data_IF_303652305819
#
_entry.id   IF_303652305819
#
_cell.length_a   1.000
_cell.length_b   1.000
_cell.length_c   1.000
_cell.angle_alpha   90.00
_cell.angle_beta   90.00
_cell.angle_gamma   90.00
#
_symmetry.space_group_name_H-M   'P 1'
#
loop_
_entity.id
_entity.type
_entity.pdbx_description
1 polymer ?
#
# COMPACT_ATOMS: atom_id res chain seq x y z
N UNK A 1 -4.32 -21.06 -3.64
CA UNK A 1 -4.92 -21.26 -2.08
C UNK A 1 -6.63 -22.25 -1.95
N UNK A 2 -6.93 -23.06 -1.67
CA UNK A 2 -8.26 -23.23 -1.87
C UNK A 2 -9.35 -23.56 -0.17
N UNK A 3 -8.43 -22.66 0.30
CA UNK A 3 -8.99 -22.43 1.77
C UNK A 3 -9.97 -21.14 2.19
N UNK A 4 -10.68 -20.95 2.70
CA UNK A 4 -11.47 -20.62 3.27
C UNK A 4 -11.25 -19.44 4.26
N UNK A 5 -10.30 -18.19 4.94
CA UNK A 5 -9.75 -18.25 6.13
C UNK A 5 -10.63 -16.62 6.04
N UNK A 6 -10.45 -16.59 8.07
CA UNK A 6 -11.02 -15.23 8.70
C UNK A 6 -9.74 -14.49 8.98
N UNK A 7 -8.27 -15.36 8.54
CA UNK A 7 -7.45 -14.01 9.19
C UNK A 7 -6.99 -13.13 7.91
N UNK A 8 -6.85 -12.62 8.30
CA UNK A 8 -5.82 -11.20 7.97
C UNK A 8 -4.93 -11.77 6.74
N UNK A 9 -4.76 -11.89 5.57
CA UNK A 9 -3.92 -12.71 4.95
C UNK A 9 -3.60 -12.11 3.58
N UNK A 10 -2.71 -11.40 4.32
CA UNK A 10 -1.77 -10.32 2.95
C UNK A 10 -0.14 -10.65 3.02
N UNK A 11 0.60 -10.21 2.00
CA UNK A 11 1.92 -9.99 2.17
C UNK A 11 2.00 -8.03 1.63
N UNK A 12 3.40 -7.58 2.10
CA UNK A 12 3.33 -6.44 1.95
C UNK A 12 4.67 -6.74 1.19
N UNK A 13 5.19 -6.20 -0.59
CA UNK A 13 6.30 -6.10 -0.90
C UNK A 13 6.92 -4.68 -1.24
N UNK A 14 8.17 -4.53 -1.18
CA UNK A 14 8.75 -3.36 -0.83
C UNK A 14 9.34 -3.28 -2.23
N UNK A 15 8.74 -2.30 -3.21
CA UNK A 15 10.10 -1.75 -4.07
C UNK A 15 10.82 -0.78 -3.17
N UNK A 16 12.43 -1.04 -3.92
CA UNK A 16 13.82 -0.24 -3.38
C UNK A 16 14.00 0.75 -4.53
N UNK A 17 14.46 1.82 -4.12
CA UNK A 17 14.73 2.77 -5.33
C UNK A 17 15.89 3.22 -4.51
N UNK A 18 17.37 2.85 -5.34
CA UNK A 18 18.97 3.58 -4.80
C UNK A 18 19.30 4.36 -5.98
N UNK A 19 19.21 5.85 -5.56
CA UNK A 19 19.80 6.24 -6.30
C UNK A 19 21.13 6.50 -6.02
N UNK A 20 21.46 6.12 -7.74
CA UNK A 20 23.21 6.28 -7.77
C UNK A 20 23.72 7.50 -8.43
N UNK A 21 22.98 8.16 -9.04
CA UNK A 21 23.29 9.25 -9.83
C UNK A 21 22.30 10.43 -9.77
N UNK A 22 22.50 11.40 -10.17
CA UNK A 22 21.62 12.62 -9.66
C UNK A 22 20.64 12.91 -10.27
N UNK A 23 20.41 12.66 -11.68
CA UNK A 23 19.25 12.69 -12.47
C UNK A 23 18.54 11.51 -12.97
N UNK A 24 17.23 10.77 -13.27
CA UNK A 24 16.94 9.84 -13.24
C UNK A 24 15.82 10.66 -14.52
N UNK A 25 15.17 9.59 -15.46
CA UNK A 25 14.17 9.64 -16.41
C UNK A 25 12.89 9.09 -15.83
N UNK A 26 11.78 9.66 -16.08
CA UNK A 26 10.87 8.71 -15.48
C UNK A 26 10.62 7.03 -15.91
N UNK A 27 11.03 6.71 -17.30
CA UNK A 27 11.27 5.47 -17.38
C UNK A 27 12.19 4.81 -16.71
N UNK A 28 13.46 5.13 -16.68
CA UNK A 28 14.28 4.38 -15.75
C UNK A 28 14.02 4.07 -14.32
N UNK A 29 13.36 5.34 -13.57
CA UNK A 29 12.45 4.96 -12.22
C UNK A 29 11.68 3.91 -12.24
N UNK A 30 10.70 3.80 -13.71
CA UNK A 30 9.94 2.95 -13.40
C UNK A 30 10.25 1.32 -13.37
N UNK A 31 11.60 1.24 -14.94
CA UNK A 31 11.56 0.24 -14.70
C UNK A 31 12.90 -0.48 -13.49
N UNK A 32 13.04 0.41 -13.14
CA UNK A 32 14.20 0.26 -11.62
C UNK A 32 13.31 -0.83 -10.23
N UNK A 33 11.97 -0.19 -10.46
CA UNK A 33 10.85 -0.20 -9.37
C UNK A 33 10.48 -1.16 -9.82
N UNK A 34 9.70 -1.81 -11.00
CA UNK A 34 9.19 -2.85 -11.76
C UNK A 34 10.32 -3.99 -11.57
N UNK A 35 11.76 -4.30 -11.63
CA UNK A 35 12.74 -4.96 -11.37
C UNK A 35 12.52 -5.66 -10.20
N UNK A 36 12.77 -4.15 -9.23
CA UNK A 36 12.33 -4.70 -7.80
C UNK A 36 11.76 -5.10 -7.55
N UNK A 37 10.17 -4.70 -7.90
CA UNK A 37 9.15 -5.88 -7.88
C UNK A 37 8.96 -7.62 -8.16
N UNK A 38 9.52 -7.21 -9.43
CA UNK A 38 9.32 -8.69 -10.07
C UNK A 38 10.48 -9.58 -9.60
N UNK A 39 11.75 -9.05 -8.69
CA UNK A 39 12.28 -10.40 -7.86
C UNK A 39 11.98 -10.58 -6.55
N UNK A 40 10.51 -9.83 -6.39
CA UNK A 40 9.93 -10.31 -5.18
C UNK A 40 9.14 -10.82 -5.42
N UNK A 41 8.16 -10.30 -6.18
CA UNK A 41 7.01 -11.03 -5.81
C UNK A 41 6.79 -12.15 -7.46
N UNK A 42 7.67 -13.43 -6.81
CA UNK A 42 7.42 -14.53 -7.74
C UNK A 42 6.95 -15.44 -6.44
N UNK A 43 6.68 -17.05 -7.17
CA UNK A 43 5.41 -17.88 -6.21
C UNK A 43 6.90 -18.26 -4.88
N UNK A 44 8.15 -18.47 -5.09
CA UNK A 44 8.95 -18.92 -3.99
C UNK A 44 9.02 -18.14 -2.59
N UNK A 45 9.61 -16.76 -3.09
CA UNK A 45 9.67 -15.86 -2.00
C UNK A 45 8.21 -15.29 -0.81
N UNK A 46 6.91 -15.37 -1.94
CA UNK A 46 5.99 -15.68 -1.36
C UNK A 46 5.71 -16.49 -0.53
N UNK A 47 5.96 -17.75 -0.82
CA UNK A 47 5.43 -18.83 0.19
C UNK A 47 6.59 -18.87 1.26
N UNK A 48 7.67 -18.21 1.00
CA UNK A 48 8.88 -18.12 2.20
C UNK A 48 8.13 -17.08 3.27
N UNK A 49 7.62 -16.10 2.47
CA UNK A 49 7.06 -14.87 3.17
C UNK A 49 6.20 -15.13 4.16
N UNK A 50 4.94 -15.80 3.72
CA UNK A 50 3.93 -16.89 4.27
C UNK A 50 4.19 -17.45 5.66
N UNK A 51 5.25 -18.34 5.33
CA UNK A 51 6.23 -19.75 6.23
C UNK A 51 6.31 -18.86 6.97
N UNK A 52 6.97 -18.07 7.01
CA UNK A 52 7.67 -17.06 7.73
C UNK A 52 7.09 -16.62 9.31
N UNK A 53 5.58 -15.54 8.51
CA UNK A 53 4.55 -15.04 9.17
C UNK A 53 3.92 -16.18 10.01
N UNK A 54 3.81 -17.60 9.87
CA UNK A 54 2.83 -18.41 10.31
C UNK A 54 4.02 -19.02 11.41
N UNK A 55 4.86 -19.34 11.18
CA UNK A 55 6.19 -19.59 11.91
C UNK A 55 6.59 -18.93 13.43
N UNK A 56 6.62 -17.40 12.87
CA UNK A 56 6.76 -16.96 14.04
C UNK A 56 5.33 -16.76 15.18
N UNK A 57 4.10 -16.87 14.55
CA UNK A 57 2.79 -17.99 15.32
C UNK A 57 2.97 -18.55 16.07
N UNK A 58 3.47 -19.78 15.73
CA UNK A 58 3.95 -20.78 16.06
C UNK A 58 4.54 -21.08 17.07
N UNK A 59 6.01 -20.71 17.02
CA UNK A 59 6.77 -20.48 18.27
C UNK A 59 6.27 -20.48 19.81
N UNK A 60 6.69 -22.15 20.08
CA UNK A 60 6.46 -21.85 21.60
C UNK A 60 6.91 -21.04 22.72
N UNK A 61 8.06 -20.78 22.30
CA UNK A 61 9.08 -19.98 22.90
C UNK A 61 8.00 -18.07 23.11
N UNK A 62 7.66 -17.84 21.68
CA UNK A 62 6.68 -16.59 21.59
C UNK A 62 5.24 -16.61 22.55
N UNK A 63 5.10 -17.74 23.04
CA UNK A 63 4.06 -18.09 24.12
C UNK A 63 4.17 -18.35 25.57
N UNK A 64 5.41 -18.67 25.89
CA UNK A 64 5.77 -18.04 27.36
C UNK A 64 6.14 -17.16 27.85
N UNK A 65 6.63 -15.80 26.54
CA UNK A 65 7.27 -15.08 27.13
C UNK A 65 5.83 -13.63 27.29
N UNK A 66 6.01 -12.80 28.76
CA UNK A 66 4.96 -12.02 29.50
C UNK A 66 4.31 -11.05 28.43
N UNK A 67 3.69 -11.02 28.07
CA UNK A 67 2.77 -10.11 27.10
C UNK A 67 3.54 -8.59 27.07
N UNK A 68 3.72 -7.68 28.17
CA UNK A 68 4.57 -6.49 28.38
C UNK A 68 5.92 -6.78 27.64
N UNK A 69 6.50 -7.58 27.48
CA UNK A 69 8.16 -8.03 26.85
C UNK A 69 7.87 -7.72 25.08
N UNK A 70 6.81 -8.40 25.03
CA UNK A 70 5.96 -8.64 23.62
C UNK A 70 5.55 -7.07 23.29
N UNK A 71 4.96 -6.90 23.89
CA UNK A 71 4.45 -5.59 23.58
C UNK A 71 5.75 -4.28 22.97
N UNK A 72 6.99 -4.49 24.28
CA UNK A 72 7.81 -3.80 23.99
C UNK A 72 8.83 -3.87 22.88
N UNK A 73 8.58 -5.30 22.62
CA UNK A 73 9.76 -5.82 21.34
C UNK A 73 8.76 -5.64 19.89
N UNK A 74 7.37 -6.11 19.86
CA UNK A 74 6.70 -5.62 18.74
C UNK A 74 6.26 -3.96 18.78
N UNK A 75 6.65 -2.98 19.52
CA UNK A 75 6.53 -1.67 19.09
C UNK A 75 7.84 -1.26 18.57
N UNK A 76 9.13 -1.79 18.98
CA UNK A 76 10.25 -1.47 18.20
C UNK A 76 10.72 -2.16 17.03
N UNK A 77 9.83 -2.90 16.76
CA UNK A 77 9.99 -3.96 15.27
C UNK A 77 9.14 -2.97 14.41
N UNK A 78 7.95 -2.79 15.04
CA UNK A 78 6.95 -1.54 14.40
C UNK A 78 7.18 -0.15 13.68
N UNK A 79 7.98 0.05 15.29
CA UNK A 79 8.43 1.94 14.97
C UNK A 79 9.67 1.61 13.70
N UNK A 80 10.66 0.12 13.86
CA UNK A 80 11.57 0.24 12.90
C UNK A 80 11.39 -0.08 11.05
N UNK A 81 9.85 -0.53 11.53
CA UNK A 81 9.59 -1.14 10.11
C UNK A 81 9.05 0.23 8.98
N UNK A 82 8.19 0.60 10.63
CA UNK A 82 7.45 1.81 9.81
C UNK A 82 8.38 3.09 9.21
N UNK A 83 9.87 3.00 9.46
CA UNK A 83 10.34 4.36 8.63
C UNK A 83 11.34 3.87 7.59
N UNK A 84 10.95 2.21 7.53
CA UNK A 84 11.55 1.60 6.60
C UNK A 84 11.07 2.28 4.95
N UNK A 85 9.55 2.67 5.05
CA UNK A 85 8.93 2.81 3.93
C UNK A 85 8.48 4.32 4.11
N UNK A 86 8.57 4.52 2.73
CA UNK A 86 8.72 6.20 2.37
C UNK A 86 6.98 6.38 2.10
N UNK A 87 5.95 5.25 1.22
CA UNK A 87 4.67 5.16 1.05
C UNK A 87 4.31 3.99 1.10
N UNK A 88 2.91 3.70 1.19
CA UNK A 88 2.06 2.24 0.85
C UNK A 88 1.34 2.64 -0.04
N UNK A 89 1.10 1.90 -1.30
CA UNK A 89 0.52 1.69 -1.75
C UNK A 89 -0.51 0.35 -2.10
N UNK A 90 -1.46 -0.02 -2.32
CA UNK A 90 -2.68 -1.08 -2.14
C UNK A 90 -3.44 -1.06 -3.00
N UNK A 91 -3.84 -2.04 -3.94
CA UNK A 91 -4.06 -1.92 -5.61
C UNK A 91 -5.59 -3.07 -4.74
N UNK A 92 -6.52 -2.70 -4.92
CA UNK A 92 -7.98 -3.60 -4.58
C UNK A 92 -8.42 -4.46 -5.64
N UNK A 93 -8.15 -3.83 -6.73
CA UNK A 93 -8.35 -4.21 -8.26
C UNK A 93 -10.13 -3.77 -8.26
N UNK A 94 -10.48 -4.31 -9.16
CA UNK A 94 -11.91 -4.03 -9.74
C UNK A 94 -12.98 -4.97 -8.49
N UNK A 95 -13.72 -3.69 -8.31
CA UNK A 95 -14.75 -4.52 -7.52
C UNK A 95 -16.02 -4.41 -8.29
N UNK A 96 -16.74 -5.65 -7.78
CA UNK A 96 -17.97 -6.13 -8.02
C UNK A 96 -18.99 -5.80 -6.82
N UNK A 97 -20.47 -5.56 -7.39
CA UNK A 97 -21.37 -5.69 -6.91
C UNK A 97 -22.62 -7.02 -7.16
N UNK A 98 -23.31 -7.31 -6.00
CA UNK A 98 -25.01 -8.07 -7.35
C UNK A 98 -25.33 -7.31 -8.18
N UNK A 99 -25.87 -7.41 -9.54
CA UNK A 99 -26.83 -6.67 -10.20
C UNK A 99 -27.99 -6.17 -9.60
N UNK A 100 -28.47 -6.17 -8.25
CA UNK A 100 -29.14 -5.75 -7.80
C UNK A 100 -28.64 -4.24 -6.88
N UNK A 101 -27.98 -4.19 -6.58
CA UNK A 101 -27.62 -3.15 -6.03
C UNK A 101 -25.86 -2.24 -7.11
N UNK A 102 -26.05 -2.46 -8.42
CA UNK A 102 -25.23 -1.77 -9.33
C UNK A 102 -26.33 -0.34 -9.87
N UNK A 103 -27.18 -0.52 -9.62
CA UNK A 103 -28.22 0.90 -9.88
C UNK A 103 -28.06 2.36 -9.15
N UNK A 104 -27.41 1.40 -7.73
CA UNK A 104 -27.44 2.62 -6.56
C UNK A 104 -25.56 2.79 -5.87
N UNK A 105 -25.08 2.19 -7.36
CA UNK A 105 -23.49 2.48 -6.94
C UNK A 105 -22.83 3.11 -7.99
N UNK A 106 -22.50 4.36 -7.61
CA UNK A 106 -21.78 5.05 -8.58
C UNK A 106 -20.17 4.64 -9.12
N UNK A 107 -19.66 4.53 -7.50
CA UNK A 107 -18.03 4.95 -7.60
C UNK A 107 -17.59 3.79 -6.35
N UNK A 108 -16.21 3.84 -6.02
CA UNK A 108 -15.98 3.03 -4.89
C UNK A 108 -14.70 3.89 -4.52
N UNK A 109 -14.80 4.14 -3.49
CA UNK A 109 -13.55 4.84 -2.50
C UNK A 109 -13.20 4.45 -1.70
N UNK A 110 -11.42 4.08 -1.35
CA UNK A 110 -11.43 2.94 -0.61
C UNK A 110 -9.57 4.40 0.02
N UNK A 111 -9.91 3.90 1.17
CA UNK A 111 -8.70 4.85 2.03
C UNK A 111 -8.12 4.12 3.19
N UNK A 112 -6.66 4.10 3.27
CA UNK A 112 -5.67 3.21 4.15
C UNK A 112 -5.63 3.91 5.53
N UNK A 113 -6.03 3.80 6.87
CA UNK A 113 -5.68 4.52 8.01
C UNK A 113 -4.55 5.15 8.02
N UNK A 114 -4.15 5.93 8.49
CA UNK A 114 -2.74 6.70 8.60
C UNK A 114 -2.17 5.81 10.04
N UNK A 115 -0.47 5.71 10.21
CA UNK A 115 -0.36 4.96 10.94
C UNK A 115 1.02 6.05 11.71
N UNK A 116 1.19 6.14 12.40
CA UNK A 116 2.81 6.72 13.17
C UNK A 116 3.58 6.12 12.42
N UNK A 117 4.41 7.56 11.96
CA UNK A 117 5.45 7.23 11.14
C UNK A 117 5.31 6.79 9.62
N UNK A 118 3.94 6.93 9.47
CA UNK A 118 3.77 6.62 7.58
C UNK A 118 2.73 7.36 7.46
N UNK A 119 3.89 8.75 6.50
CA UNK A 119 3.04 10.52 6.11
C UNK A 119 2.31 9.88 4.74
N UNK A 120 2.04 8.96 3.79
CA UNK A 120 1.74 8.70 2.68
C UNK A 120 1.11 7.53 2.27
N UNK A 121 -0.19 7.50 2.40
CA UNK A 121 -1.16 6.07 1.37
C UNK A 121 -1.52 6.19 0.31
N UNK A 122 -1.53 5.28 -0.47
CA UNK A 122 -2.29 4.87 -1.59
C UNK A 122 -3.20 4.17 -1.48
N UNK A 123 -4.43 4.19 -2.57
CA UNK A 123 -5.00 3.30 -3.10
C UNK A 123 -6.06 3.39 -4.07
N UNK A 124 -6.00 2.34 -4.55
CA UNK A 124 -6.31 1.97 -5.89
C UNK A 124 -7.58 0.97 -5.98
N UNK A 125 -8.70 1.46 -6.58
CA UNK A 125 -9.77 0.83 -6.59
C UNK A 125 -10.19 0.78 -8.12
N UNK A 126 -11.60 0.31 -8.60
CA UNK A 126 -11.85 0.22 -9.78
C UNK A 126 -13.19 -0.23 -10.10
N UNK A 127 -14.75 0.42 -10.50
CA UNK A 127 -15.63 0.06 -10.58
C UNK A 127 -16.35 0.47 -12.15
N UNK A 128 -16.95 -0.59 -12.86
CA UNK A 128 -17.20 -0.04 -14.13
C UNK A 128 -16.11 0.39 -14.88
N UNK A 129 -16.00 1.39 -15.61
CA UNK A 129 -15.27 2.42 -16.21
C UNK A 129 -14.60 3.37 -15.41
N UNK A 130 -14.75 3.36 -14.11
CA UNK A 130 -14.19 4.68 -13.13
C UNK A 130 -13.10 3.76 -12.57
N UNK A 131 -11.56 4.22 -12.48
CA UNK A 131 -10.20 4.37 -11.30
C UNK A 131 -10.66 5.47 -10.64
N UNK A 132 -10.38 4.91 -9.37
CA UNK A 132 -10.32 5.83 -8.21
C UNK A 132 -8.62 5.88 -7.93
N UNK A 133 -7.83 6.52 -7.48
CA UNK A 133 -6.71 6.55 -6.82
C UNK A 133 -7.28 7.48 -5.85
N UNK A 134 -7.01 6.86 -4.49
CA UNK A 134 -7.17 7.82 -3.23
C UNK A 134 -5.84 7.72 -2.39
N UNK A 135 -5.38 9.10 -1.76
CA UNK A 135 -3.96 9.57 -1.22
C UNK A 135 -4.98 9.58 0.43
N UNK A 136 -4.19 8.86 1.70
CA UNK A 136 -4.36 9.60 2.52
C UNK A 136 -2.98 9.87 3.21
N UNK A 137 -3.14 10.88 3.72
CA UNK A 137 -1.97 12.24 3.61
C UNK A 137 -1.51 12.68 4.86
N UNK A 138 -0.97 12.90 6.05
CA UNK A 138 -1.02 14.18 7.17
C UNK A 138 0.29 14.93 7.01
N UNK A 139 0.61 15.64 6.02
CA UNK A 139 1.58 16.30 5.42
C UNK A 139 1.10 17.64 5.15
N UNK A 140 1.75 18.76 5.41
CA UNK A 140 1.21 19.76 5.03
C UNK A 140 1.45 20.07 3.50
N UNK A 141 2.66 19.49 3.10
CA UNK A 141 2.82 19.55 1.57
C UNK A 141 2.42 18.69 0.61
N UNK A 142 1.58 19.15 -0.22
CA UNK A 142 0.66 18.14 -0.84
C UNK A 142 1.42 17.95 -2.09
N UNK A 143 2.76 18.36 -2.83
CA UNK A 143 3.83 17.99 -3.82
C UNK A 143 3.33 16.76 -4.31
N UNK A 144 3.70 15.91 -3.65
CA UNK A 144 3.41 14.00 -4.35
C UNK A 144 2.43 14.18 -5.37
N UNK A 145 1.26 14.50 -4.55
CA UNK A 145 -0.35 13.83 -4.75
C UNK A 145 -0.27 15.22 -5.89
N UNK A 146 -0.34 16.38 -5.96
CA UNK A 146 -0.39 16.87 -6.97
C UNK A 146 0.47 16.95 -8.28
N UNK A 147 2.04 15.97 -8.13
CA UNK A 147 2.89 15.56 -8.83
C UNK A 147 2.63 14.54 -9.69
N UNK A 148 1.63 13.50 -8.77
CA UNK A 148 1.22 12.24 -9.29
C UNK A 148 -0.19 12.80 -10.44
N UNK A 149 -1.22 13.76 -10.03
CA UNK A 149 -2.21 14.17 -11.15
C UNK A 149 -2.11 14.65 -12.26
N UNK A 150 -1.22 16.01 -12.26
CA UNK A 150 -0.33 16.28 -13.49
C UNK A 150 0.28 15.37 -13.95
N UNK A 151 0.68 14.41 -13.86
CA UNK A 151 1.47 13.85 -14.65
C UNK A 151 0.42 12.73 -15.47
N UNK A 152 -0.47 11.86 -14.83
CA UNK A 152 -1.77 11.01 -15.50
C UNK A 152 -2.05 12.40 -16.35
N UNK A 153 -2.24 13.67 -16.20
CA UNK A 153 -3.11 14.47 -17.11
C UNK A 153 -2.62 14.91 -17.95
N UNK A 154 -1.14 14.99 -17.92
CA UNK A 154 -0.51 15.03 -18.82
C UNK A 154 -0.50 14.26 -19.90
N UNK A 155 -0.63 12.83 -19.48
CA UNK A 155 -0.87 11.71 -20.48
C UNK A 155 -2.03 11.56 -21.14
N UNK A 156 -2.76 12.59 -20.50
CA UNK A 156 -3.85 12.91 -21.61
C UNK A 156 -5.23 12.22 -20.75
N UNK A 157 -4.68 11.86 -19.90
CA UNK A 157 -5.78 10.77 -19.25
C UNK A 157 -7.00 12.08 -18.39
N UNK A 158 -8.01 12.15 -18.42
CA UNK A 158 -9.52 13.48 -17.56
C UNK A 158 -8.80 12.72 -16.52
N UNK A 159 -8.86 13.48 -15.38
CA UNK A 159 -8.49 13.45 -13.88
C UNK A 159 -10.07 14.41 -13.35
N UNK A 160 -10.77 13.48 -12.47
CA UNK A 160 -11.68 14.51 -11.66
C UNK A 160 -10.90 14.25 -9.91
N UNK A 161 -10.70 15.69 -9.46
CA UNK A 161 -10.21 15.50 -7.88
C UNK A 161 -11.37 15.76 -7.38
N UNK A 162 -11.19 14.81 -6.57
CA UNK A 162 -12.55 15.26 -5.06
C UNK A 162 -11.09 15.44 -3.94
N UNK A 163 -11.54 16.47 -2.76
CA UNK A 163 -10.99 16.67 -1.71
C UNK A 163 -11.50 16.60 -0.21
N UNK A 164 -11.64 16.41 1.35
CA UNK A 164 -12.23 16.34 1.91
C UNK A 164 -12.24 17.81 2.37
N UNK A 165 -11.47 18.65 1.62
CA UNK A 165 -11.95 20.28 1.80
C UNK A 165 -10.69 20.68 3.32
N UNK A 166 -10.01 19.73 3.85
CA UNK A 166 -9.31 20.33 5.11
C UNK A 166 -8.07 20.61 4.27
N UNK A 167 -7.66 22.10 4.33
CA UNK A 167 -6.26 22.81 4.02
C UNK A 167 -5.39 23.06 5.39
N UNK A 168 -4.46 22.33 5.70
CA UNK A 168 -3.93 22.58 6.76
C UNK A 168 -2.83 23.86 6.25
N UNK A 169 -2.92 25.21 7.15
CA UNK A 169 -2.65 26.02 6.67
C UNK A 169 -1.29 26.19 7.64
#
# INVERSE_FOLDING_TARGET
>A
FNSITTKNFFAMVSAEFHPTKETYTFAEVVEIVKESLRSQINRENLEKLFSYNVSNEKLMIARIVPLFLKNLAMKYVYTTSALANTATITNIGNISVSEDYRPYVEMFHAFLAMSKGQHLKGTICSYGDTLVFSFSYDLVDASVQRGFFRKIASDGIAVEIKSNGVNYE
#
